data_IF_798696800957
#
_entry.id   IF_798696800957
#
_cell.length_a   1.000
_cell.length_b   1.000
_cell.length_c   1.000
_cell.angle_alpha   90.00
_cell.angle_beta   90.00
_cell.angle_gamma   90.00
#
_symmetry.space_group_name_H-M   'P 1'
#
loop_
_entity.id
_entity.type
_entity.pdbx_description
1 polymer ?
#
# COMPACT_ATOMS: atom_id res chain seq x y z
N UNK A 1 0.44 14.82 15.96
CA UNK A 1 0.60 13.38 15.26
C UNK A 1 2.02 12.85 15.43
N UNK A 2 2.48 11.72 15.74
CA UNK A 2 3.54 11.19 15.36
C UNK A 2 3.98 10.47 14.47
N UNK A 3 4.82 10.50 13.88
CA UNK A 3 5.57 9.56 12.55
C UNK A 3 6.76 9.05 13.51
N UNK A 4 7.05 8.13 12.72
CA UNK A 4 8.33 7.35 13.13
C UNK A 4 9.60 8.04 12.17
N UNK A 5 10.39 8.50 12.73
CA UNK A 5 11.93 8.85 12.56
C UNK A 5 12.79 7.51 11.98
N UNK A 6 12.39 7.68 10.53
CA UNK A 6 13.50 6.57 9.80
C UNK A 6 15.25 6.81 9.49
N UNK A 7 15.47 8.22 9.83
CA UNK A 7 16.63 8.66 9.48
C UNK A 7 17.53 7.59 10.10
N UNK A 8 17.30 7.26 11.55
CA UNK A 8 18.67 6.10 12.34
C UNK A 8 18.90 5.33 11.46
N UNK A 9 17.70 4.25 10.95
CA UNK A 9 17.79 2.94 10.08
C UNK A 9 18.27 3.19 8.86
N UNK A 10 17.56 4.08 8.22
CA UNK A 10 18.06 4.56 6.57
C UNK A 10 19.78 5.21 6.47
N UNK A 11 19.95 6.37 7.55
CA UNK A 11 21.49 6.69 7.20
C UNK A 11 22.69 5.45 7.05
N UNK A 12 22.57 4.71 8.33
CA UNK A 12 24.13 3.55 8.30
C UNK A 12 23.43 2.89 7.64
N UNK A 13 22.23 2.28 6.39
CA UNK A 13 21.98 1.81 5.14
C UNK A 13 22.63 2.16 4.11
N UNK A 14 22.66 3.54 4.16
CA UNK A 14 23.04 3.81 2.51
C UNK A 14 24.57 4.33 2.40
N UNK A 15 24.87 4.63 3.45
CA UNK A 15 26.36 5.27 3.73
C UNK A 15 26.57 6.86 2.50
N UNK A 16 26.96 6.56 1.59
CA UNK A 16 27.48 7.70 0.81
C UNK A 16 26.62 7.92 -0.20
N UNK A 17 25.52 6.68 -0.52
CA UNK A 17 24.73 6.21 -1.92
C UNK A 17 23.69 7.64 -1.76
N UNK A 18 23.37 8.17 -3.51
CA UNK A 18 22.34 8.41 -3.45
C UNK A 18 20.92 7.93 -2.64
N UNK A 19 19.92 8.97 -2.30
CA UNK A 19 18.50 8.33 -1.76
C UNK A 19 17.54 8.59 -2.35
N UNK A 20 16.79 7.84 -3.13
CA UNK A 20 15.61 8.62 -3.52
C UNK A 20 14.25 7.78 -2.51
N UNK A 21 13.45 8.65 -2.48
CA UNK A 21 12.24 8.88 -1.60
C UNK A 21 11.12 8.52 -2.76
N UNK A 22 10.30 7.90 -2.39
CA UNK A 22 9.06 8.04 -3.61
C UNK A 22 7.64 7.93 -2.45
N UNK A 23 7.29 8.89 -2.17
CA UNK A 23 5.84 8.94 -1.27
C UNK A 23 4.33 8.37 -1.98
N UNK A 24 3.75 7.45 -1.62
CA UNK A 24 2.35 6.52 -2.07
C UNK A 24 1.29 7.84 -2.27
N UNK A 25 1.09 8.33 -1.88
CA UNK A 25 0.23 9.47 -1.94
C UNK A 25 0.64 10.67 -0.42
N UNK A 26 -0.67 11.53 -0.62
CA UNK A 26 -0.69 12.87 -0.10
C UNK A 26 -1.07 12.75 1.79
N UNK A 27 -1.13 11.91 2.51
CA UNK A 27 -1.57 11.57 3.95
C UNK A 27 -0.72 11.46 4.53
N UNK A 28 -0.82 12.07 5.54
CA UNK A 28 0.66 12.72 6.49
C UNK A 28 1.70 11.32 6.96
N UNK A 29 0.56 10.25 7.41
CA UNK A 29 2.23 8.97 7.64
C UNK A 29 2.66 8.37 6.18
N UNK A 30 2.57 8.87 4.98
CA UNK A 30 3.01 8.63 3.76
C UNK A 30 4.22 9.40 3.46
N UNK A 31 3.96 10.77 4.17
CA UNK A 31 5.30 11.70 3.54
C UNK A 31 5.62 12.64 4.88
N UNK A 32 5.12 12.22 5.99
CA UNK A 32 5.37 12.88 7.45
C UNK A 32 6.51 12.73 7.77
N UNK A 33 7.20 11.81 7.37
CA UNK A 33 8.54 11.24 7.49
C UNK A 33 9.71 12.19 6.83
N UNK A 34 9.37 12.64 5.28
CA UNK A 34 10.34 13.23 4.51
C UNK A 34 11.43 14.51 5.32
N UNK A 35 10.52 15.28 6.28
CA UNK A 35 11.68 16.41 7.10
C UNK A 35 12.86 15.45 7.35
N UNK A 36 12.84 14.27 7.88
CA UNK A 36 13.57 13.67 8.75
C UNK A 36 14.73 13.12 7.61
N UNK A 37 14.62 12.21 6.61
CA UNK A 37 15.68 12.54 5.81
C UNK A 37 15.90 13.62 4.51
N UNK A 38 15.72 14.96 4.21
CA UNK A 38 15.93 15.91 3.89
C UNK A 38 17.84 16.60 4.70
N UNK A 39 17.63 16.43 5.84
CA UNK A 39 18.98 16.30 6.08
C UNK A 39 19.83 15.57 5.81
N UNK A 40 19.69 14.55 4.76
CA UNK A 40 20.25 13.42 4.72
C UNK A 40 21.42 14.03 3.19
N UNK A 41 22.88 13.94 2.89
CA UNK A 41 23.27 14.27 1.32
C UNK A 41 22.48 13.48 0.47
N UNK A 42 22.61 13.72 -0.75
CA UNK A 42 21.87 13.76 -2.04
C UNK A 42 20.64 12.72 -2.12
N UNK A 43 19.87 13.40 -1.28
CA UNK A 43 18.21 12.74 -1.18
C UNK A 43 17.29 13.57 -2.51
N UNK A 44 16.82 12.74 -3.13
CA UNK A 44 15.52 13.18 -4.22
C UNK A 44 14.01 12.41 -3.55
N UNK A 45 13.24 13.73 -3.67
CA UNK A 45 11.81 12.80 -3.27
C UNK A 45 10.94 13.20 -5.05
N UNK A 46 10.07 12.24 -4.65
CA UNK A 46 8.95 12.17 -5.44
C UNK A 46 7.65 12.00 -4.33
N UNK A 47 6.22 12.32 -5.05
CA UNK A 47 5.03 12.39 -4.37
C UNK A 47 4.58 13.69 -4.27
N UNK A 48 3.15 13.63 -4.33
CA UNK A 48 2.21 14.92 -3.94
C UNK A 48 2.41 15.67 -3.18
N UNK A 49 2.39 16.84 -3.56
CA UNK A 49 2.01 18.34 -2.76
C UNK A 49 0.60 18.55 -3.02
N UNK A 50 -0.10 18.87 -1.56
CA UNK A 50 -1.89 18.86 -2.20
C UNK A 50 -1.54 20.60 -2.40
N UNK A 51 -2.61 20.73 -3.43
CA UNK A 51 -3.00 22.07 -3.77
C UNK A 51 -3.41 23.18 -2.80
N UNK A 52 -2.60 22.85 -1.54
CA UNK A 52 -3.30 24.04 -0.07
C UNK A 52 -3.81 23.12 0.94
N UNK A 53 -4.50 21.72 0.78
CA UNK A 53 -5.20 21.70 1.63
C UNK A 53 -4.45 21.15 2.68
N UNK A 54 -3.26 20.57 3.16
CA UNK A 54 -2.66 20.37 4.59
C UNK A 54 -1.28 21.40 4.05
N UNK A 55 -0.99 22.25 5.94
CA UNK A 55 -0.06 22.91 5.40
C UNK A 55 1.11 22.97 4.56
N UNK A 56 1.47 23.62 3.71
CA UNK A 56 2.64 23.36 3.06
C UNK A 56 4.19 23.50 3.93
N UNK A 57 5.03 22.58 4.19
CA UNK A 57 5.74 23.05 4.82
C UNK A 57 6.56 23.55 4.11
N UNK A 58 7.40 24.75 4.11
CA UNK A 58 7.65 25.94 3.20
C UNK A 58 9.16 25.28 2.76
N UNK A 59 9.40 24.35 2.95
CA UNK A 59 10.90 23.47 2.55
C UNK A 59 10.57 22.10 1.77
N UNK A 60 9.49 21.83 1.35
CA UNK A 60 9.51 20.61 0.50
C UNK A 60 9.45 21.35 -0.99
N UNK A 61 10.79 20.58 -1.71
CA UNK A 61 10.91 20.75 -3.06
C UNK A 61 9.45 20.78 -3.49
N UNK A 62 9.15 21.25 -4.75
CA UNK A 62 7.87 21.25 -5.38
C UNK A 62 8.59 19.79 -6.09
N UNK A 63 7.25 18.89 -5.69
CA UNK A 63 7.31 17.76 -7.03
C UNK A 63 5.96 17.06 -6.78
N UNK A 64 5.31 16.65 -7.84
CA UNK A 64 4.20 16.03 -8.11
C UNK A 64 4.24 14.86 -8.31
N UNK A 65 3.54 13.89 -8.12
CA UNK A 65 3.80 12.35 -8.49
C UNK A 65 3.48 12.03 -9.58
N UNK A 66 2.78 12.99 -10.47
CA UNK A 66 2.90 13.30 -12.17
C UNK A 66 4.06 13.66 -13.13
N UNK A 67 5.51 14.24 -12.04
CA UNK A 67 6.90 14.47 -12.13
C UNK A 67 7.42 12.95 -12.36
N UNK A 68 6.65 11.96 -11.63
CA UNK A 68 7.27 10.59 -11.98
C UNK A 68 6.63 9.83 -13.55
N UNK A 69 5.85 10.52 -14.19
CA UNK A 69 5.20 10.19 -15.53
C UNK A 69 5.39 11.27 -16.71
N UNK A 70 6.39 11.90 -16.14
CA UNK A 70 6.94 12.84 -17.32
C UNK A 70 6.58 12.64 -18.57
N UNK A 71 6.07 13.54 -19.25
CA UNK A 71 5.45 14.13 -20.58
C UNK A 71 4.08 13.51 -20.96
N UNK A 72 3.45 12.61 -20.58
CA UNK A 72 1.80 12.51 -21.10
C UNK A 72 0.43 12.56 -19.89
N UNK A 73 0.02 13.61 -19.94
CA UNK A 73 -1.35 13.41 -18.49
C UNK A 73 -1.69 12.09 -18.81
N UNK A 74 -1.76 10.91 -19.63
CA UNK A 74 -2.71 10.23 -20.18
C UNK A 74 -1.59 8.62 -19.58
N UNK A 75 -0.39 8.69 -18.86
CA UNK A 75 0.41 7.60 -19.03
C UNK A 75 0.09 7.19 -17.76
N UNK A 76 -0.50 5.85 -17.25
CA UNK A 76 -0.77 5.08 -16.36
C UNK A 76 0.20 4.32 -15.63
N UNK A 77 1.90 4.42 -15.81
CA UNK A 77 2.42 3.84 -15.60
C UNK A 77 4.14 4.72 -16.25
N UNK A 78 4.98 4.49 -15.18
CA UNK A 78 6.51 4.79 -15.51
C UNK A 78 7.68 4.22 -14.76
N UNK A 79 8.65 4.55 -15.27
CA UNK A 79 9.87 3.34 -14.74
C UNK A 79 11.10 4.55 -13.93
N UNK A 80 10.47 4.04 -12.59
CA UNK A 80 11.78 4.95 -11.92
C UNK A 80 13.19 4.11 -11.87
N UNK A 81 14.32 4.63 -12.22
CA UNK A 81 15.58 4.13 -11.74
C UNK A 81 16.49 4.32 -10.50
N UNK A 82 16.64 3.42 -9.85
CA UNK A 82 16.88 3.20 -8.27
C UNK A 82 18.16 2.87 -8.07
N UNK A 83 19.38 3.13 -8.78
CA UNK A 83 20.28 3.27 -9.15
C UNK A 83 20.94 1.81 -9.83
N UNK A 84 20.75 0.56 -9.69
CA UNK A 84 21.33 -0.63 -10.88
C UNK A 84 19.77 -1.02 -10.99
N UNK A 85 18.68 -0.65 -9.86
CA UNK A 85 17.38 -1.81 -10.49
C UNK A 85 16.43 -0.65 -10.87
N UNK A 86 15.36 -0.98 -11.15
CA UNK A 86 13.67 -0.70 -11.62
C UNK A 86 12.79 -0.79 -10.75
N UNK A 87 12.26 0.01 -11.03
CA UNK A 87 10.55 0.12 -9.96
C UNK A 87 9.86 0.47 -10.84
N UNK A 88 8.81 0.12 -11.05
CA UNK A 88 7.35 0.29 -12.15
C UNK A 88 6.33 1.22 -11.06
N UNK A 89 6.15 2.34 -10.99
CA UNK A 89 5.08 3.37 -10.48
C UNK A 89 3.96 3.22 -11.85
N UNK A 90 2.69 3.08 -10.90
CA UNK A 90 1.56 3.13 -11.52
C UNK A 90 0.43 3.91 -10.42
N UNK A 91 -0.29 5.03 -11.49
CA UNK A 91 -1.74 5.76 -11.17
C UNK A 91 -2.33 4.69 -10.36
N UNK A 92 -2.84 4.45 -9.60
CA UNK A 92 -3.89 4.21 -8.86
C UNK A 92 -4.84 5.16 -8.05
N UNK A 93 -5.55 6.02 -8.57
CA UNK A 93 -6.72 6.87 -7.93
C UNK A 93 -7.54 6.29 -6.80
N UNK A 94 -7.91 6.71 -6.14
CA UNK A 94 -9.45 5.88 -5.12
C UNK A 94 -9.54 6.43 -4.03
N UNK A 95 -8.12 5.86 -3.52
CA UNK A 95 -8.14 5.87 -2.06
C UNK A 95 -7.55 7.57 -1.63
N UNK A 96 -6.80 7.82 -2.61
CA UNK A 96 -6.88 9.62 -2.75
C UNK A 96 -6.20 9.65 -4.26
N UNK A 97 -6.78 10.79 -4.84
CA UNK A 97 -6.47 10.92 -6.14
C UNK A 97 -5.04 11.33 -6.96
N UNK A 98 -3.76 11.40 -6.05
CA UNK A 98 -2.11 10.92 -6.00
C UNK A 98 -2.12 9.59 -5.80
N UNK A 99 -2.87 8.85 -5.66
CA UNK A 99 -1.85 7.45 -5.16
C UNK A 99 -1.80 6.11 -6.11
N UNK A 100 -0.23 6.12 -5.51
CA UNK A 100 0.72 5.19 -6.31
C UNK A 100 0.56 3.64 -6.16
N UNK A 101 1.05 2.54 -6.93
CA UNK A 101 1.61 1.39 -6.56
C UNK A 101 2.93 1.25 -7.03
N UNK A 102 3.75 0.96 -6.57
CA UNK A 102 5.13 0.64 -6.66
C UNK A 102 5.79 -1.15 -6.93
N UNK A 103 5.98 -1.23 -8.05
CA UNK A 103 6.54 -2.89 -8.13
C UNK A 103 8.29 -2.55 -8.66
N UNK A 104 8.80 -3.61 -7.84
CA UNK A 104 10.29 -4.45 -7.95
C UNK A 104 10.09 -5.80 -8.67
N UNK A 105 10.53 -5.80 -10.03
CA UNK A 105 10.33 -6.88 -10.64
C UNK A 105 11.18 -7.45 -10.17
N UNK A 106 12.36 -7.35 -9.81
CA UNK A 106 13.68 -8.79 -9.24
C UNK A 106 12.44 -9.26 -7.78
N UNK A 107 12.17 -8.55 -6.87
CA UNK A 107 11.40 -9.39 -5.70
C UNK A 107 10.08 -10.44 -5.87
N UNK A 108 9.62 -9.59 -7.00
CA UNK A 108 8.04 -10.03 -7.36
C UNK A 108 7.66 -9.09 -6.03
N UNK A 109 7.49 -7.87 -6.11
CA UNK A 109 6.51 -7.17 -5.03
C UNK A 109 6.21 -5.94 -5.36
N UNK A 110 4.61 -6.20 -5.35
CA UNK A 110 3.97 -4.78 -5.26
C UNK A 110 3.42 -4.07 -4.33
N UNK A 111 3.73 -2.75 -4.24
CA UNK A 111 3.45 -2.46 -3.24
C UNK A 111 2.03 -1.63 -3.88
N UNK A 112 1.20 -1.91 -2.66
CA UNK A 112 -0.99 -0.82 -3.34
C UNK A 112 -0.96 0.05 -2.81
N UNK A 113 -0.21 0.89 -2.09
CA UNK A 113 -0.51 1.60 -0.94
C UNK A 113 -1.35 1.85 -0.14
N UNK A 114 -2.53 2.61 0.07
CA UNK A 114 -3.65 2.20 1.06
C UNK A 114 -4.91 1.62 0.07
N UNK A 115 -4.68 1.36 -1.35
CA UNK A 115 -5.81 0.66 -1.92
C UNK A 115 -5.79 -0.37 -1.43
N UNK A 116 -5.00 -1.45 -1.41
CA UNK A 116 -5.28 -3.11 -1.15
C UNK A 116 -4.17 -2.91 -0.04
N UNK A 117 -4.62 -2.90 1.73
CA UNK A 117 -4.28 -3.11 2.62
C UNK A 117 -5.04 -4.21 3.84
N UNK A 118 -4.68 -5.00 5.04
CA UNK A 118 -4.76 -5.80 5.79
C UNK A 118 -5.62 -4.42 6.62
N UNK A 119 -6.48 -3.71 6.25
CA UNK A 119 -7.28 -2.50 7.19
C UNK A 119 -8.38 -2.44 6.80
N UNK A 120 -9.01 -1.10 7.56
CA UNK A 120 -10.32 -0.53 6.67
C UNK A 120 -9.88 0.06 5.99
N UNK A 121 -10.20 -0.19 4.73
CA UNK A 121 -9.89 0.85 3.19
C UNK A 121 -10.55 1.96 3.43
N UNK A 122 -10.22 3.52 3.31
CA UNK A 122 -10.89 4.79 3.00
C UNK A 122 -10.69 5.25 1.28
N UNK A 123 -11.76 5.45 1.41
CA UNK A 123 -11.54 5.50 -0.22
C UNK A 123 -12.32 7.31 -0.62
N UNK A 124 -11.41 7.67 -1.35
CA UNK A 124 -12.70 9.47 -1.24
C UNK A 124 -13.24 9.28 -2.92
N UNK A 125 -12.77 8.47 -4.29
CA UNK A 125 -13.27 8.37 -5.20
C UNK A 125 -13.17 6.66 -5.49
N UNK A 126 -14.67 6.78 -5.50
CA UNK A 126 -15.07 5.14 -5.36
C UNK A 126 -14.85 4.72 -6.97
N UNK A 127 -15.24 5.37 -7.95
CA UNK A 127 -14.92 5.09 -9.34
C UNK A 127 -13.54 4.65 -9.77
N UNK A 128 -12.57 5.55 -9.45
CA UNK A 128 -11.50 5.77 -9.85
C UNK A 128 -10.95 4.07 -9.07
N UNK A 129 -11.35 4.28 -7.37
CA UNK A 129 -10.84 2.80 -6.73
C UNK A 129 -11.53 1.75 -7.47
N UNK A 130 -12.05 1.56 -8.54
CA UNK A 130 -12.53 0.71 -8.94
C UNK A 130 -11.42 0.04 -9.93
N UNK A 131 -11.27 1.02 -10.77
CA UNK A 131 -11.02 1.46 -12.25
C UNK A 131 -8.94 1.08 -11.73
N UNK A 132 -8.73 1.65 -10.90
CA UNK A 132 -7.53 1.21 -10.22
C UNK A 132 -7.34 -0.11 -9.89
N UNK A 133 -8.44 -0.65 -9.18
CA UNK A 133 -8.53 -2.21 -8.42
C UNK A 133 -8.38 -3.03 -9.96
N UNK A 134 -9.05 -2.71 -10.99
CA UNK A 134 -8.99 -3.41 -12.29
C UNK A 134 -7.87 -3.26 -12.58
N UNK A 135 -6.93 -1.92 -12.91
CA UNK A 135 -5.62 -1.48 -13.27
C UNK A 135 -5.06 -2.77 -12.81
N UNK A 136 -4.70 -3.36 -11.45
CA UNK A 136 -4.16 -3.92 -10.51
C UNK A 136 -3.62 -5.50 -10.58
N UNK A 137 -5.57 -5.75 -11.25
CA UNK A 137 -5.49 -6.99 -11.76
C UNK A 137 -4.73 -7.48 -12.79
N UNK A 138 -5.24 -6.43 -13.89
CA UNK A 138 -4.21 -6.87 -15.23
C UNK A 138 -3.02 -6.89 -15.38
N UNK A 139 -2.49 -5.96 -14.78
CA UNK A 139 -1.03 -5.98 -14.04
C UNK A 139 -0.16 -7.11 -13.48
N UNK A 140 -0.58 -7.76 -12.77
CA UNK A 140 -0.58 -9.27 -11.98
C UNK A 140 -0.82 -10.05 -12.56
N UNK A 141 -1.68 -9.87 -13.60
CA UNK A 141 -1.65 -10.84 -14.28
C UNK A 141 -0.71 -11.17 -15.70
N UNK A 142 -0.42 -9.86 -15.95
CA UNK A 142 0.76 -10.35 -17.13
C UNK A 142 2.79 -9.71 -16.79
N UNK A 143 2.51 -9.86 -15.28
CA UNK A 143 3.59 -9.24 -14.48
C UNK A 143 3.65 -10.12 -13.59
N UNK A 144 4.62 -11.33 -13.32
CA UNK A 144 4.93 -11.86 -11.92
C UNK A 144 5.18 -11.05 -10.87
N UNK A 145 3.74 -11.52 -9.69
CA UNK A 145 3.87 -10.71 -8.29
C UNK A 145 3.77 -12.02 -7.67
N UNK A 146 4.70 -12.04 -6.60
CA UNK A 146 5.04 -13.08 -5.51
C UNK A 146 3.39 -12.59 -4.17
N UNK A 147 4.20 -11.16 -3.97
CA UNK A 147 3.30 -10.68 -2.85
C UNK A 147 2.37 -9.41 -3.33
N UNK A 148 1.36 -9.03 -2.40
CA UNK A 148 0.83 -7.83 -2.23
C UNK A 148 1.20 -7.15 -1.12
N UNK A 149 1.52 -5.93 -1.41
CA UNK A 149 2.04 -5.11 0.52
C UNK A 149 1.19 -3.89 0.42
N UNK A 150 0.70 -3.99 1.11
CA UNK A 150 0.00 -2.59 2.00
C UNK A 150 0.71 -1.24 2.47
N UNK A 151 -0.03 -0.13 2.96
CA UNK A 151 0.42 0.90 3.37
C UNK A 151 0.15 0.90 5.44
N UNK A 152 -1.24 0.02 5.25
CA UNK A 152 -1.17 -0.31 6.82
C UNK A 152 -1.60 -1.40 6.97
N UNK A 153 -1.33 -1.65 8.21
CA UNK A 153 -1.41 -3.19 9.06
C UNK A 153 -2.25 -3.28 10.08
N UNK A 154 -3.41 -2.55 9.91
CA UNK A 154 -4.63 -2.53 11.20
C UNK A 154 -5.32 -3.62 11.37
N UNK A 155 -4.79 -4.76 11.36
CA UNK A 155 -5.85 -6.20 11.62
C UNK A 155 -5.11 -7.09 12.47
N UNK A 156 -6.20 -7.59 12.77
CA UNK A 156 -5.04 -9.01 13.41
C UNK A 156 -5.27 -10.33 11.94
N UNK A 157 -4.25 -11.37 12.34
CA UNK A 157 -4.50 -12.48 12.07
C UNK A 157 -5.95 -12.99 11.64
N UNK A 158 -6.06 -13.68 10.49
CA UNK A 158 -7.00 -15.05 10.44
C UNK A 158 -7.37 -15.35 11.51
N UNK A 159 -8.11 -15.87 12.50
CA UNK A 159 -8.70 -16.53 13.70
C UNK A 159 -8.94 -17.75 13.04
N UNK A 160 -8.68 -19.28 13.40
CA UNK A 160 -9.01 -20.33 13.25
C UNK A 160 -10.83 -19.97 12.78
N UNK A 161 -11.49 -19.74 13.51
CA UNK A 161 -12.69 -19.78 13.95
C UNK A 161 -14.00 -19.04 12.42
N UNK A 162 -12.45 -18.40 11.51
CA UNK A 162 -13.57 -16.54 10.95
C UNK A 162 -14.64 -15.85 11.26
N UNK A 163 -14.53 -16.15 12.08
CA UNK A 163 -15.58 -15.13 12.89
C UNK A 163 -15.18 -13.63 13.41
N UNK A 164 -14.13 -13.26 13.66
CA UNK A 164 -13.79 -11.98 14.31
C UNK A 164 -11.98 -11.61 14.08
N UNK A 165 -12.21 -11.11 12.75
CA UNK A 165 -10.90 -10.18 12.88
C UNK A 165 -10.70 -8.36 13.58
N UNK A 166 -9.91 -8.20 14.47
CA UNK A 166 -9.83 -7.32 15.13
C UNK A 166 -9.40 -6.08 14.53
N UNK A 167 -9.93 -5.05 14.06
CA UNK A 167 -9.15 -3.70 13.79
C UNK A 167 -8.78 -3.50 14.77
N UNK A 168 -6.94 -2.50 14.48
CA UNK A 168 -6.29 -1.89 15.40
C UNK A 168 -6.85 -0.32 15.36
N UNK A 169 -6.97 0.10 16.34
CA UNK A 169 -7.46 1.51 16.57
C UNK A 169 -6.39 2.32 15.63
N UNK A 170 -6.64 3.13 15.34
CA UNK A 170 -5.98 4.26 14.65
C UNK A 170 -4.84 4.79 15.46
N UNK A 171 -3.40 4.74 15.14
CA UNK A 171 -2.17 5.30 16.27
C UNK A 171 -2.55 4.44 17.65
N UNK A 172 -2.65 3.18 17.09
CA UNK A 172 -2.25 1.84 18.73
C UNK A 172 -0.77 1.78 18.34
N UNK A 173 -0.46 1.66 19.65
CA UNK A 173 1.11 1.66 19.67
C UNK A 173 1.62 0.21 19.77
N UNK A 174 0.41 -0.74 19.59
CA UNK A 174 0.50 -2.23 20.04
C UNK A 174 -0.19 -2.81 19.20
N UNK A 175 -0.10 -4.17 18.32
CA UNK A 175 -0.75 -4.83 17.41
C UNK A 175 -0.44 -5.96 17.50
N UNK A 176 -0.98 -6.67 18.74
CA UNK A 176 -1.44 -8.12 19.32
C UNK A 176 -1.90 -9.08 18.13
N UNK A 177 -1.33 -10.01 17.97
CA UNK A 177 -1.54 -11.16 16.39
C UNK A 177 -1.64 -10.21 15.50
N UNK A 178 -0.92 -9.16 15.44
CA UNK A 178 -1.55 -8.56 13.79
C UNK A 178 -1.11 -9.50 12.52
N UNK A 179 -1.85 -8.81 11.78
CA UNK A 179 -1.72 -9.84 10.24
C UNK A 179 -0.14 -9.58 9.84
N UNK A 180 0.17 -10.73 8.73
CA UNK A 180 1.14 -10.67 8.30
C UNK A 180 1.74 -9.88 7.03
N UNK A 181 2.73 -8.84 6.82
CA UNK A 181 2.47 -7.57 5.98
C UNK A 181 2.82 -8.36 4.78
N UNK A 182 2.97 -9.44 4.04
CA UNK A 182 2.58 -10.03 2.92
C UNK A 182 0.87 -10.36 2.34
N UNK A 183 0.14 -9.90 1.09
CA UNK A 183 -0.87 -10.41 1.31
C UNK A 183 -0.62 -11.48 -0.15
N UNK A 184 -1.45 -12.21 0.15
CA UNK A 184 -1.44 -13.02 -1.61
C UNK A 184 -2.72 -11.93 -2.79
N UNK A 185 -2.43 -12.45 -3.93
CA UNK A 185 -2.61 -11.48 -5.22
C UNK A 185 -4.48 -12.03 -5.14
N UNK A 186 -5.13 -12.71 -3.71
CA UNK A 186 -6.37 -13.09 -3.67
C UNK A 186 -7.13 -11.35 -3.15
N UNK A 187 -6.40 -10.50 -2.48
CA UNK A 187 -6.91 -9.52 -1.59
C UNK A 187 -7.32 -8.62 -3.07
N UNK A 188 -6.97 -8.94 -4.04
CA UNK A 188 -7.17 -7.41 -5.09
C UNK A 188 -8.54 -7.46 -5.37
N UNK A 189 -8.95 -9.02 -5.41
CA UNK A 189 -10.38 -9.36 -5.61
C UNK A 189 -11.42 -9.33 -4.80
N UNK A 190 -10.67 -9.40 -3.34
CA UNK A 190 -11.56 -9.06 -2.18
C UNK A 190 -11.93 -8.20 -1.95
N UNK A 191 -10.82 -6.99 -2.11
CA UNK A 191 -10.79 -5.31 -1.90
C UNK A 191 -12.19 -5.19 -3.16
N UNK A 192 -12.22 -5.07 -4.33
CA UNK A 192 -12.93 -4.89 -5.11
C UNK A 192 -14.32 -5.37 -4.63
N UNK A 193 -14.54 -6.65 -4.38
CA UNK A 193 -15.75 -7.35 -3.92
C UNK A 193 -16.19 -6.65 -3.17
N UNK A 194 -15.48 -6.36 -1.86
CA UNK A 194 -15.87 -5.27 -0.63
C UNK A 194 -16.82 -4.05 -0.99
N UNK A 195 -15.58 -3.05 -1.60
CA UNK A 195 -16.38 -2.29 -2.21
C UNK A 195 -17.14 -2.26 -3.09
N UNK A 196 -17.82 -2.96 -4.08
CA UNK A 196 -18.57 -3.43 -4.46
C UNK A 196 -20.19 -3.94 -3.65
N UNK A 197 -19.58 -4.22 -3.01
CA UNK A 197 -20.81 -4.78 -1.99
C UNK A 197 -21.43 -3.52 -1.32
N UNK A 198 -20.24 -2.87 -0.53
CA UNK A 198 -20.95 -1.22 0.17
C UNK A 198 -21.45 -0.24 -1.12
N UNK A 199 -21.01 -0.18 -2.25
CA UNK A 199 -21.75 0.44 -3.00
C UNK A 199 -23.14 0.41 -3.70
N UNK A 200 -23.25 -1.47 -3.47
CA UNK A 200 -24.47 -2.47 -3.86
C UNK A 200 -25.77 -2.26 -2.55
N UNK A 201 -25.44 -2.22 -1.33
CA UNK A 201 -26.11 -1.72 0.24
C UNK A 201 -26.28 -0.58 0.06
N UNK A 202 -25.31 0.48 -0.33
CA UNK A 202 -26.11 2.26 -0.34
C UNK A 202 -27.34 2.38 -0.99
N UNK A 203 -27.67 3.24 -0.13
CA UNK A 203 -29.18 3.89 -0.48
C UNK A 203 -29.23 5.35 -1.34
N UNK A 204 -29.88 4.72 -2.29
CA UNK A 204 -29.93 6.66 -2.84
C UNK A 204 -29.29 7.85 -2.11
N UNK A 205 -28.77 7.66 -0.71
CA UNK A 205 -28.15 8.89 -0.35
C UNK A 205 -26.31 8.82 -0.38
N UNK A 206 -26.35 7.59 -1.35
CA UNK A 206 -24.50 6.97 -1.26
C UNK A 206 -24.68 5.75 0.32
N UNK A 207 -23.50 5.47 0.05
CA UNK A 207 -22.25 3.92 1.94
C UNK A 207 -22.96 5.07 2.66
N UNK A 208 -23.67 4.49 3.65
CA UNK A 208 -24.52 5.28 4.92
C UNK A 208 -23.34 5.08 6.20
N UNK A 209 -23.08 6.39 6.31
CA UNK A 209 -22.01 6.40 7.77
C UNK A 209 -22.29 5.74 8.79
N UNK A 210 -21.72 4.93 9.18
CA UNK A 210 -21.85 4.33 10.82
C UNK A 210 -20.91 5.32 11.76
N UNK A 211 -21.31 6.86 12.04
CA UNK A 211 -20.24 7.79 13.07
C UNK A 211 -20.24 7.55 14.55
N UNK A 212 -20.91 5.87 14.86
CA UNK A 212 -19.70 5.59 16.21
C UNK A 212 -18.60 4.44 16.23
N UNK A 213 -18.00 4.67 14.86
CA UNK A 213 -16.89 3.66 14.63
C UNK A 213 -15.53 4.49 14.61
N UNK A 214 -15.61 6.08 13.64
CA UNK A 214 -14.15 6.76 13.96
C UNK A 214 -14.85 8.20 13.67
N UNK A 215 -14.10 9.19 13.98
CA UNK A 215 -14.56 10.69 14.29
C UNK A 215 -13.90 11.49 12.79
N UNK A 216 -14.31 10.97 11.38
CA UNK A 216 -13.80 11.91 10.25
C UNK A 216 -14.75 10.84 8.90
N UNK A 217 -14.56 12.08 8.12
CA UNK A 217 -15.37 12.12 6.40
C UNK A 217 -15.06 10.36 5.72
N UNK A 218 -14.25 9.68 6.05
CA UNK A 218 -13.44 8.79 5.25
C UNK A 218 -14.32 6.92 5.51
N UNK A 219 -14.49 6.61 4.02
CA UNK A 219 -15.61 5.34 3.93
C UNK A 219 -14.77 4.32 4.12
N UNK A 220 -15.07 3.52 5.06
CA UNK A 220 -14.59 2.47 5.67
C UNK A 220 -15.02 1.53 5.11
N UNK A 221 -14.91 0.74 4.32
CA UNK A 221 -14.43 -0.73 3.94
C UNK A 221 -13.86 -1.67 4.52
N UNK A 222 -14.85 -2.53 5.41
CA UNK A 222 -14.05 -3.16 6.10
C UNK A 222 -13.79 -4.22 5.15
N UNK A 223 -12.33 -4.74 5.13
CA UNK A 223 -11.33 -5.83 3.93
C UNK A 223 -12.04 -7.22 5.37
N UNK A 224 -13.31 -7.77 5.12
CA UNK A 224 -13.66 -8.79 5.80
C UNK A 224 -12.82 -10.14 4.90
N UNK A 225 -11.95 -11.10 5.35
CA UNK A 225 -11.27 -12.57 4.26
C UNK A 225 -12.63 -13.18 4.57
N UNK A 226 -13.03 -13.29 3.54
CA UNK A 226 -14.17 -14.16 3.03
C UNK A 226 -13.92 -15.46 3.89
N UNK A 227 -14.91 -15.87 4.32
CA UNK A 227 -15.28 -17.40 4.81
C UNK A 227 -14.39 -18.24 3.83
N UNK A 228 -13.50 -18.77 4.36
CA UNK A 228 -12.99 -19.62 3.11
C UNK A 228 -13.38 -21.20 3.46
N UNK A 229 -14.40 -21.00 2.14
CA UNK A 229 -14.59 -22.26 1.84
C UNK A 229 -14.59 -22.00 -0.26
N UNK A 230 -13.17 -22.34 -0.60
CA UNK A 230 -13.41 -22.17 -2.45
C UNK A 230 -12.29 -22.18 -3.15
N UNK A 231 -11.07 -21.73 -2.36
CA UNK A 231 -10.05 -21.36 -3.16
C UNK A 231 -9.44 -23.37 -3.48
N UNK A 232 -9.20 -23.79 -4.44
CA UNK A 232 -8.53 -24.95 -4.84
C UNK A 232 -7.37 -25.28 -4.28
N UNK A 233 -6.87 -26.30 -3.82
CA UNK A 233 -6.09 -26.89 -2.77
C UNK A 233 -4.85 -26.83 -3.12
N UNK A 234 -4.35 -26.27 -3.91
CA UNK A 234 -3.24 -25.66 -4.99
C UNK A 234 -2.63 -24.61 -4.10
N UNK A 235 -3.47 -23.46 -3.68
CA UNK A 235 -2.44 -22.62 -2.45
C UNK A 235 -2.69 -22.62 -0.93
N UNK A 236 -2.71 -24.01 -0.57
CA UNK A 236 -2.52 -24.46 0.79
C UNK A 236 -0.68 -25.11 0.77
N UNK A 237 -0.61 -25.81 -0.31
CA UNK A 237 1.04 -26.24 0.09
C UNK A 237 2.13 -25.26 -0.35
N UNK A 238 1.82 -24.27 -0.61
CA UNK A 238 2.95 -22.73 -0.91
C UNK A 238 3.50 -22.04 0.65
N UNK A 239 2.48 -22.56 1.54
CA UNK A 239 2.87 -22.11 2.67
C UNK A 239 3.99 -22.64 3.01
N UNK A 240 4.31 -23.78 3.91
CA UNK A 240 5.15 -24.94 4.04
C UNK A 240 6.15 -25.04 3.36
N UNK A 241 6.25 -25.07 1.64
CA UNK A 241 7.00 -25.07 0.71
C UNK A 241 7.78 -23.61 0.82
N UNK A 242 7.65 -22.83 1.38
CA UNK A 242 7.91 -21.49 1.14
C UNK A 242 8.92 -21.85 2.52
N UNK A 243 8.67 -21.70 3.50
CA UNK A 243 9.78 -21.88 4.72
C UNK A 243 10.64 -22.83 4.69
N UNK A 244 10.84 -23.64 3.86
CA UNK A 244 11.96 -24.70 3.27
C UNK A 244 12.49 -24.13 2.39
N UNK A 245 11.90 -23.17 1.30
CA UNK A 245 13.18 -22.81 0.27
C UNK A 245 13.36 -21.67 1.21
N UNK A 246 13.26 -20.60 1.48
CA UNK A 246 13.79 -19.61 2.63
C UNK A 246 15.25 -20.28 3.34
N UNK A 247 14.74 -21.68 4.19
CA UNK A 247 15.83 -22.05 5.08
C UNK A 247 16.88 -22.76 3.74
N UNK A 248 16.74 -22.86 2.62
CA UNK A 248 17.32 -23.76 1.63
C UNK A 248 18.54 -22.64 1.55
N UNK A 249 18.22 -21.66 0.71
CA UNK A 249 18.62 -21.01 0.38
C UNK A 249 19.51 -19.89 1.13
N UNK A 250 19.16 -19.11 2.25
CA UNK A 250 19.82 -19.17 3.68
C UNK A 250 21.04 -19.52 3.80
N UNK A 251 21.64 -21.06 3.49
CA UNK A 251 22.44 -21.50 3.58
C UNK A 251 23.51 -21.97 2.65
N UNK A 252 22.76 -21.12 1.13
CA UNK A 252 24.02 -21.01 -0.22
C UNK A 252 24.24 -19.89 -0.30
N UNK A 253 23.49 -18.78 0.30
CA UNK A 253 24.61 -17.59 0.01
C UNK A 253 25.75 -17.25 1.22
N UNK A 254 26.00 -18.02 2.02
CA UNK A 254 27.22 -18.22 3.18
C UNK A 254 28.19 -18.93 2.07
N UNK A 255 28.33 -19.66 0.82
CA UNK A 255 29.36 -20.15 0.37
C UNK A 255 29.99 -19.36 -1.02
#
# INVERSE_FOLDING_TARGET
MHYANLRPYIAPLIGSSPLTVVNTHSHWDHFGGNRDLQSLPNVRFYGYQPDGRYEPFPQYPRYSVDALFDGEEESVHSELAIGKRRVTALKIPGHTEDSIALYDAREQLLFTSDTVCPCLLFIEDWSAYLQSAALLKRFVAENPVKWLLGGHLEMSRPKADNRQHEYFYFGSNSHRDEHALQLPLSYLALAEREVKRVLADADDQGPRYDARRIDKPFHDVPMVPVPFPGIPSYYRDDANRLVDILRQRHASDER
#
